data_IF_373841110062
#
_entry.id   IF_373841110062
#
_cell.length_a   1.000
_cell.length_b   1.000
_cell.length_c   1.000
_cell.angle_alpha   90.00
_cell.angle_beta   90.00
_cell.angle_gamma   90.00
#
_symmetry.space_group_name_H-M   'P 1'
#
loop_
_entity.id
_entity.type
_entity.pdbx_description
1 polymer ?
#
# COMPACT_ATOMS: atom_id res chain seq x y z
N UNK A 1 -29.30 -21.97 0.82
CA UNK A 1 -29.14 -22.52 2.00
C UNK A 1 -27.51 -21.01 2.16
N UNK A 2 -28.40 -20.53 3.56
CA UNK A 2 -27.51 -19.42 4.29
C UNK A 2 -26.90 -19.81 5.52
N UNK A 3 -25.97 -19.74 5.40
CA UNK A 3 -24.88 -20.09 6.47
C UNK A 3 -24.18 -18.84 6.82
N UNK A 4 -24.90 -18.46 7.59
CA UNK A 4 -24.75 -16.86 8.24
C UNK A 4 -23.65 -17.26 8.78
N UNK A 5 -22.82 -16.23 8.65
CA UNK A 5 -21.08 -16.41 9.53
C UNK A 5 -21.45 -15.43 10.69
N UNK A 6 -21.44 -16.12 11.89
CA UNK A 6 -22.00 -15.56 12.97
C UNK A 6 -20.56 -14.53 13.58
N UNK A 7 -20.57 -13.67 12.87
CA UNK A 7 -19.65 -12.44 13.38
C UNK A 7 -20.26 -11.41 14.57
N UNK A 8 -20.05 -12.39 15.53
CA UNK A 8 -20.72 -11.81 16.95
C UNK A 8 -20.57 -10.23 16.87
N UNK A 9 -22.12 -10.02 16.23
CA UNK A 9 -22.76 -8.34 17.16
C UNK A 9 -21.43 -7.87 18.28
N UNK A 10 -21.01 -6.92 18.53
CA UNK A 10 -20.24 -5.99 19.37
C UNK A 10 -21.38 -6.55 21.12
N UNK A 11 -21.58 -7.76 21.81
CA UNK A 11 -22.35 -7.15 22.61
C UNK A 11 -21.99 -6.31 23.66
N UNK A 12 -23.25 -5.52 23.56
CA UNK A 12 -23.31 -4.59 25.28
C UNK A 12 -22.81 -4.88 26.09
N UNK A 13 -21.64 -5.47 26.52
CA UNK A 13 -21.46 -6.06 27.31
C UNK A 13 -21.57 -5.44 28.99
N UNK A 14 -22.54 -4.88 29.36
CA UNK A 14 -22.20 -4.59 30.59
C UNK A 14 -21.16 -5.05 31.22
N UNK A 15 -20.37 -4.43 32.53
CA UNK A 15 -19.09 -4.29 32.68
C UNK A 15 -18.75 -5.76 33.29
N UNK A 16 -18.55 -6.70 32.73
CA UNK A 16 -17.73 -7.96 33.13
C UNK A 16 -16.23 -7.64 33.19
N UNK A 17 -16.02 -7.40 34.56
CA UNK A 17 -14.32 -6.61 34.58
C UNK A 17 -13.30 -7.98 33.67
N UNK A 18 -12.48 -7.02 32.96
CA UNK A 18 -11.98 -8.06 31.87
C UNK A 18 -10.32 -8.27 32.85
N UNK A 19 -10.12 -9.58 32.82
CA UNK A 19 -8.31 -9.88 33.87
C UNK A 19 -7.71 -8.76 33.47
N UNK A 20 -6.76 -9.00 34.66
CA UNK A 20 -5.60 -8.02 34.43
C UNK A 20 -4.85 -8.61 33.21
N UNK A 21 -4.49 -7.61 32.34
CA UNK A 21 -3.59 -7.86 31.37
C UNK A 21 -2.11 -8.64 31.78
N UNK A 22 -1.87 -10.03 31.07
CA UNK A 22 -0.78 -10.57 31.75
C UNK A 22 0.64 -9.94 30.89
N UNK A 23 0.50 -9.52 29.63
CA UNK A 23 1.64 -8.96 29.03
C UNK A 23 1.34 -7.62 28.21
N UNK A 24 2.12 -6.84 27.85
CA UNK A 24 2.35 -5.27 27.77
C UNK A 24 1.87 -5.35 25.93
N UNK A 25 1.55 -6.37 25.73
CA UNK A 25 0.88 -6.57 23.97
C UNK A 25 -0.66 -6.37 24.75
N UNK A 26 -0.92 -7.14 25.73
CA UNK A 26 -2.18 -7.12 25.59
C UNK A 26 -2.92 -5.63 26.12
N UNK A 27 -2.17 -5.48 27.14
CA UNK A 27 -2.45 -3.79 27.90
C UNK A 27 -2.22 -2.69 26.32
N UNK A 28 -1.89 -2.97 25.27
CA UNK A 28 -1.69 -1.99 23.94
C UNK A 28 -3.44 -2.85 23.49
N UNK A 29 -3.15 -3.90 23.53
CA UNK A 29 -4.17 -4.20 22.77
C UNK A 29 -6.03 -3.52 23.16
N UNK A 30 -6.06 -3.40 24.69
CA UNK A 30 -7.24 -3.13 25.32
C UNK A 30 -6.87 -1.98 25.70
N UNK A 31 -5.93 -1.30 25.17
CA UNK A 31 -5.57 0.55 25.08
C UNK A 31 -6.58 0.76 23.53
N UNK A 32 -6.10 -0.24 22.82
CA UNK A 32 -6.51 0.22 21.34
C UNK A 32 -8.05 0.38 20.86
N UNK A 33 -8.80 -0.82 21.91
CA UNK A 33 -9.98 -1.20 21.34
C UNK A 33 -11.26 0.14 22.16
N UNK A 34 -10.62 0.97 22.80
CA UNK A 34 -11.35 2.27 23.41
C UNK A 34 -11.75 2.81 22.18
N UNK A 35 -13.20 3.43 22.27
CA UNK A 35 -13.52 4.14 20.68
C UNK A 35 -12.95 5.13 20.75
N UNK A 36 -12.66 6.23 21.60
CA UNK A 36 -11.43 7.24 21.41
C UNK A 36 -9.71 7.53 20.97
N UNK A 37 -9.67 5.86 21.18
CA UNK A 37 -8.15 5.14 20.45
C UNK A 37 -7.91 4.86 18.98
N UNK A 38 -9.28 4.58 18.99
CA UNK A 38 -9.44 3.63 17.57
C UNK A 38 -9.57 5.24 16.59
N UNK A 39 -10.75 6.17 17.03
CA UNK A 39 -9.91 7.57 16.46
C UNK A 39 -9.11 8.15 16.33
N UNK A 40 -8.81 8.42 17.93
CA UNK A 40 -7.40 8.63 17.52
C UNK A 40 -5.99 7.86 16.31
N UNK A 41 -5.77 6.87 16.52
CA UNK A 41 -5.26 5.66 15.57
C UNK A 41 -5.37 5.93 14.52
N UNK A 42 -6.97 6.04 13.40
CA UNK A 42 -7.13 6.28 12.18
C UNK A 42 -6.83 7.97 11.93
N UNK A 43 -7.02 8.66 12.78
CA UNK A 43 -6.55 9.92 12.74
C UNK A 43 -5.32 10.32 12.84
N UNK A 44 -4.09 9.19 13.19
CA UNK A 44 -2.71 9.74 13.03
C UNK A 44 -2.17 8.84 12.09
N UNK A 45 -3.13 7.96 11.44
CA UNK A 45 -2.85 7.18 10.10
C UNK A 45 -2.95 7.99 9.09
N UNK A 46 -3.80 8.62 8.86
CA UNK A 46 -4.63 9.74 8.20
C UNK A 46 -3.30 10.56 7.98
N UNK A 47 -3.00 11.71 9.16
CA UNK A 47 -2.19 12.72 9.25
C UNK A 47 -0.59 11.93 8.74
N UNK A 48 -0.19 10.63 8.70
CA UNK A 48 1.24 10.04 8.38
C UNK A 48 1.03 10.19 6.80
N UNK A 49 -0.36 9.56 6.30
CA UNK A 49 -0.67 9.30 5.23
C UNK A 49 -0.46 10.71 3.89
N UNK A 50 -0.91 11.62 4.28
CA UNK A 50 -1.01 12.76 4.09
C UNK A 50 0.34 13.38 3.75
N UNK A 51 0.83 13.20 5.08
CA UNK A 51 2.80 13.78 5.31
C UNK A 51 3.44 12.75 4.42
N UNK A 52 3.39 11.74 4.06
CA UNK A 52 3.76 10.67 3.40
C UNK A 52 4.06 11.50 1.72
N UNK A 53 2.69 11.34 1.11
CA UNK A 53 2.34 11.71 -0.07
C UNK A 53 2.73 13.42 -0.23
N UNK A 54 2.47 14.18 0.65
CA UNK A 54 3.00 15.44 0.35
C UNK A 54 4.55 15.50 0.00
N UNK A 55 5.27 14.36 1.23
CA UNK A 55 6.87 14.19 0.43
C UNK A 55 6.98 13.89 -0.68
N UNK A 56 6.12 12.80 -0.66
CA UNK A 56 6.24 11.70 -2.39
C UNK A 56 6.18 12.89 -3.36
N UNK A 57 5.09 13.85 -3.02
CA UNK A 57 4.88 15.47 -3.95
C UNK A 57 6.40 15.94 -4.45
N UNK A 58 6.80 16.54 -3.09
CA UNK A 58 8.04 17.29 -3.16
C UNK A 58 9.01 16.36 -3.96
N UNK A 59 9.46 15.40 -3.38
CA UNK A 59 10.35 14.60 -4.11
C UNK A 59 10.30 14.84 -5.55
N UNK A 60 8.69 14.62 -6.77
CA UNK A 60 8.60 13.78 -7.71
C UNK A 60 8.24 15.47 -8.09
N UNK A 61 8.39 16.39 -7.74
CA UNK A 61 8.13 18.00 -8.40
C UNK A 61 9.16 18.70 -8.39
N UNK A 62 10.25 18.38 -7.21
CA UNK A 62 11.14 19.42 -6.94
C UNK A 62 12.06 18.98 -7.04
N UNK A 63 12.42 17.75 -6.96
CA UNK A 63 13.83 16.63 -6.79
C UNK A 63 14.10 15.65 -8.10
N UNK A 64 12.51 14.86 -8.55
CA UNK A 64 13.42 14.04 -9.61
C UNK A 64 12.95 14.58 -11.13
N UNK A 65 14.19 14.54 -11.93
CA UNK A 65 14.45 15.11 -12.97
C UNK A 65 13.27 14.89 -14.08
N UNK A 66 12.66 15.69 -14.87
CA UNK A 66 11.61 15.46 -15.70
C UNK A 66 12.54 14.55 -16.90
N UNK A 67 11.32 13.50 -17.63
CA UNK A 67 11.80 12.35 -18.30
C UNK A 67 12.20 12.85 -19.68
N UNK A 68 12.37 14.19 -20.10
CA UNK A 68 13.40 14.75 -21.15
C UNK A 68 13.92 15.40 -21.10
N UNK A 69 14.34 15.62 -19.86
CA UNK A 69 16.06 16.22 -19.69
C UNK A 69 16.86 15.24 -19.21
N UNK A 70 17.68 14.58 -20.47
CA UNK A 70 19.19 13.87 -20.01
C UNK A 70 20.05 14.24 -19.25
N UNK A 71 20.59 15.74 -19.16
CA UNK A 71 21.84 16.34 -18.58
C UNK A 71 21.45 16.51 -17.34
N UNK A 72 20.02 17.01 -16.55
CA UNK A 72 19.48 16.78 -15.80
C UNK A 72 19.42 15.45 -15.20
N UNK A 73 18.80 14.49 -15.32
CA UNK A 73 18.83 12.79 -15.41
C UNK A 73 20.48 12.29 -14.84
N UNK A 74 21.59 12.41 -15.78
CA UNK A 74 22.67 12.09 -15.10
C UNK A 74 23.38 13.25 -14.35
N UNK A 75 23.19 14.15 -14.35
CA UNK A 75 23.35 14.79 -12.64
C UNK A 75 23.22 14.57 -11.73
N UNK A 76 21.64 14.43 -11.51
CA UNK A 76 21.03 13.53 -10.47
C UNK A 76 21.32 12.50 -9.59
N UNK A 77 21.89 11.82 -10.91
CA UNK A 77 22.36 9.95 -10.63
C UNK A 77 23.49 10.01 -10.01
N UNK A 78 24.15 11.54 -10.41
CA UNK A 78 26.10 11.65 -9.94
C UNK A 78 26.03 12.37 -8.95
N UNK A 79 24.86 13.12 -8.43
CA UNK A 79 24.76 14.03 -7.32
C UNK A 79 24.15 12.73 -6.30
N UNK A 80 23.19 12.14 -6.16
CA UNK A 80 22.71 11.24 -5.26
C UNK A 80 23.08 10.60 -5.68
N UNK A 81 23.99 9.98 -6.17
CA UNK A 81 24.42 8.29 -6.00
C UNK A 81 24.52 7.87 -4.83
N UNK A 82 24.99 7.95 -3.65
CA UNK A 82 25.20 7.27 -2.73
C UNK A 82 24.01 7.21 -1.55
N UNK A 83 23.06 8.50 -1.44
CA UNK A 83 21.65 8.22 -1.07
C UNK A 83 20.96 7.80 -1.99
N UNK A 84 21.17 7.90 -3.51
CA UNK A 84 19.92 6.33 -4.08
C UNK A 84 20.43 4.97 -3.61
N UNK A 85 21.85 4.73 -3.39
CA UNK A 85 22.00 3.43 -3.30
C UNK A 85 21.54 2.47 -1.80
N UNK A 86 21.52 3.49 -0.97
CA UNK A 86 21.46 3.82 0.40
C UNK A 86 19.29 3.24 0.03
N UNK A 87 18.51 4.12 -0.26
CA UNK A 87 17.70 3.78 -0.54
C UNK A 87 17.29 2.62 -1.35
N UNK A 88 17.79 2.66 -2.58
CA UNK A 88 17.93 1.08 -2.83
C UNK A 88 17.46 -0.21 -2.20
N UNK A 89 18.87 -0.57 -1.08
CA UNK A 89 18.63 -1.46 0.06
C UNK A 89 17.87 -0.84 1.02
N UNK A 90 17.58 -0.11 1.16
CA UNK A 90 16.24 0.17 2.45
C UNK A 90 15.27 -0.38 1.45
N UNK A 91 14.39 -0.15 0.01
CA UNK A 91 13.39 -0.08 -0.26
C UNK A 91 13.20 -2.29 -0.50
N UNK A 92 14.72 -2.56 -0.44
CA UNK A 92 14.50 -3.96 -0.61
C UNK A 92 14.22 -4.72 1.11
N UNK A 93 14.79 -4.26 1.67
CA UNK A 93 14.69 -4.60 3.20
C UNK A 93 12.61 -4.24 3.42
N UNK A 94 12.30 -3.28 3.11
CA UNK A 94 10.67 -2.62 3.34
C UNK A 94 10.16 -3.76 2.59
N UNK A 95 10.61 -4.24 0.84
CA UNK A 95 9.71 -5.36 0.66
C UNK A 95 9.44 -6.52 1.28
N UNK A 96 10.86 -7.26 1.76
CA UNK A 96 10.51 -7.87 2.60
C UNK A 96 9.28 -8.20 3.90
N UNK A 97 9.36 -7.00 4.53
CA UNK A 97 8.50 -6.70 5.56
C UNK A 97 7.17 -6.29 4.80
N UNK A 98 6.78 -6.06 3.85
CA UNK A 98 6.20 -6.03 2.72
C UNK A 98 5.18 -7.19 2.65
N UNK A 99 6.21 -8.39 1.96
CA UNK A 99 5.84 -9.60 1.33
C UNK A 99 5.12 -10.33 2.63
N UNK A 100 6.09 -10.21 3.72
CA UNK A 100 5.26 -10.87 4.82
C UNK A 100 4.12 -10.82 4.92
N UNK A 101 3.80 -9.18 5.37
CA UNK A 101 2.64 -8.54 5.57
C UNK A 101 1.45 -8.69 4.33
N UNK A 102 1.88 -8.67 3.21
CA UNK A 102 0.94 -9.04 2.24
C UNK A 102 0.44 -10.51 2.37
N UNK A 103 0.94 -11.35 2.97
CA UNK A 103 0.70 -13.01 3.16
C UNK A 103 -0.31 -12.93 4.14
N UNK A 104 -0.21 -12.38 5.18
CA UNK A 104 -0.93 -12.15 6.38
C UNK A 104 -2.59 -11.47 6.01
N UNK A 105 -2.51 -10.42 5.40
CA UNK A 105 -3.76 -9.62 5.14
C UNK A 105 -4.40 -10.28 3.80
N UNK A 106 -3.96 -11.54 2.88
CA UNK A 106 -4.04 -12.12 2.31
C UNK A 106 -5.11 -13.20 2.77
N UNK A 107 -4.43 -13.97 3.80
CA UNK A 107 -4.70 -15.10 4.69
C UNK A 107 -6.24 -14.62 5.33
N UNK A 108 -6.07 -13.36 5.44
CA UNK A 108 -7.53 -12.59 6.07
C UNK A 108 -8.33 -12.82 5.16
N UNK A 109 -8.08 -11.91 3.73
CA UNK A 109 -8.62 -11.91 2.71
C UNK A 109 -9.03 -13.44 2.38
N UNK A 110 -8.79 -14.48 2.15
CA UNK A 110 -8.98 -15.76 2.20
C UNK A 110 -10.29 -16.62 3.04
N UNK A 111 -10.14 -15.78 4.50
CA UNK A 111 -10.85 -16.52 5.75
C UNK A 111 -12.23 -16.08 5.24
N UNK A 112 -12.45 -14.71 4.89
CA UNK A 112 -13.60 -13.78 4.90
C UNK A 112 -14.24 -14.54 3.29
N UNK A 113 -13.10 -14.59 2.11
CA UNK A 113 -14.23 -14.41 0.81
C UNK A 113 -14.97 -15.22 0.55
N UNK A 114 -16.32 -14.80 -0.05
CA UNK A 114 -17.81 -15.69 0.06
C UNK A 114 -17.74 -16.10 -0.89
N UNK A 115 -16.94 -16.28 -2.11
CA UNK A 115 -17.44 -16.39 -3.08
C UNK A 115 -17.09 -17.89 -3.61
N UNK A 116 -17.55 -18.31 -4.24
CA UNK A 116 -17.38 -20.04 -4.44
C UNK A 116 -15.97 -20.60 -5.44
N UNK A 117 -15.53 -20.89 -4.64
CA UNK A 117 -13.56 -21.57 -4.93
C UNK A 117 -12.66 -20.03 -4.28
N UNK A 118 -13.16 -19.12 -3.51
CA UNK A 118 -12.53 -18.11 -3.17
C UNK A 118 -11.59 -17.41 -4.44
N UNK A 119 -12.41 -17.19 -5.37
CA UNK A 119 -12.31 -16.22 -6.58
C UNK A 119 -11.45 -15.00 -6.55
N UNK A 120 -12.12 -14.08 -5.51
CA UNK A 120 -11.67 -12.45 -5.11
C UNK A 120 -10.29 -12.83 -4.26
N UNK A 121 -10.21 -13.76 -3.33
CA UNK A 121 -9.40 -13.69 -2.81
C UNK A 121 -8.09 -14.51 -4.34
N UNK A 122 -8.32 -15.37 -5.31
CA UNK A 122 -7.41 -15.49 -5.72
C UNK A 122 -6.62 -14.45 -6.83
N UNK A 123 -8.25 -13.68 -7.10
CA UNK A 123 -7.61 -12.22 -8.11
C UNK A 123 -6.79 -11.19 -7.41
N UNK A 124 -6.91 -11.41 -5.62
CA UNK A 124 -5.96 -10.54 -4.97
C UNK A 124 -4.49 -10.87 -4.81
N UNK A 125 -4.32 -12.56 -4.67
CA UNK A 125 -3.49 -13.09 -4.73
C UNK A 125 -2.51 -12.91 -5.98
N UNK A 126 -3.15 -13.42 -7.07
CA UNK A 126 -2.37 -12.94 -8.66
C UNK A 126 -2.04 -11.12 -8.56
N UNK A 127 -3.01 -10.45 -8.26
CA UNK A 127 -2.09 -8.82 -8.54
C UNK A 127 -1.48 -9.08 -7.18
N UNK A 128 -1.41 -9.14 -6.27
CA UNK A 128 -0.16 -8.63 -5.98
C UNK A 128 1.32 -9.22 -5.95
N UNK A 129 1.07 -10.57 -6.41
CA UNK A 129 2.49 -11.10 -6.81
C UNK A 129 2.76 -10.49 -8.29
N UNK A 130 1.83 -10.16 -9.30
CA UNK A 130 2.62 -8.87 -10.34
C UNK A 130 2.51 -7.72 -9.37
N UNK A 131 2.13 -7.08 -8.45
CA UNK A 131 2.74 -5.68 -8.40
C UNK A 131 4.45 -5.93 -7.29
N UNK A 132 3.83 -7.08 -6.59
CA UNK A 132 5.23 -6.99 -5.81
C UNK A 132 6.67 -7.23 -6.75
N UNK A 133 6.36 -8.47 -8.11
CA UNK A 133 7.10 -8.35 -9.18
C UNK A 133 7.81 -6.91 -10.00
N UNK A 134 6.61 -6.32 -9.84
CA UNK A 134 7.00 -5.18 -11.15
C UNK A 134 7.47 -3.93 -9.27
N UNK A 135 7.30 -3.84 -8.54
CA UNK A 135 8.21 -3.27 -7.83
C UNK A 135 10.13 -3.83 -7.36
N UNK A 136 9.57 -5.39 -7.55
CA UNK A 136 10.94 -5.52 -7.21
C UNK A 136 12.18 -5.38 -8.91
N UNK A 137 11.60 -5.38 -10.42
CA UNK A 137 11.60 -4.99 -11.46
C UNK A 137 12.47 -3.68 -11.16
N UNK A 138 11.44 -2.57 -10.71
CA UNK A 138 11.76 -1.20 -10.57
C UNK A 138 12.91 -1.01 -9.83
N UNK A 139 12.85 -1.18 -8.71
CA UNK A 139 13.69 -1.43 -7.60
C UNK A 139 15.18 -1.20 -8.46
N UNK A 140 15.06 -3.19 -8.98
CA UNK A 140 16.34 -3.82 -9.65
C UNK A 140 16.74 -2.64 -11.10
N UNK A 141 16.15 -2.04 -11.55
CA UNK A 141 16.78 -0.73 -13.00
C UNK A 141 16.56 0.50 -12.00
N UNK A 142 16.53 1.07 -11.02
CA UNK A 142 16.70 1.80 -10.01
C UNK A 142 18.14 1.71 -9.63
N UNK A 143 18.55 0.96 -8.76
CA UNK A 143 19.06 -0.46 -8.46
C UNK A 143 20.68 0.59 -9.07
N UNK A 144 20.35 -0.90 -10.78
CA UNK A 144 21.33 -0.89 -12.00
C UNK A 144 21.80 0.73 -12.63
N UNK A 145 20.56 1.83 -12.55
CA UNK A 145 20.91 3.13 -13.19
C UNK A 145 22.38 3.73 -12.19
N UNK A 146 21.62 3.65 -10.42
CA UNK A 146 22.81 3.95 -9.72
C UNK A 146 23.93 3.34 -9.86
N UNK A 147 24.26 2.17 -9.63
CA UNK A 147 25.32 1.21 -10.02
C UNK A 147 26.07 1.76 -11.36
N UNK A 148 25.34 1.96 -12.62
CA UNK A 148 25.79 2.33 -13.66
C UNK A 148 26.22 3.65 -14.13
N UNK A 149 25.85 4.67 -13.06
CA UNK A 149 25.83 6.28 -13.25
C UNK A 149 27.30 6.12 -12.95
N UNK A 150 28.04 7.30 -14.15
CA UNK A 150 29.66 7.18 -13.77
C UNK A 150 30.25 6.01 -14.77
N UNK A 151 29.81 5.00 -15.18
CA UNK A 151 30.35 3.93 -16.02
C UNK A 151 29.42 3.69 -17.31
N UNK A 152 28.80 3.94 -17.69
CA UNK A 152 27.98 3.84 -18.73
C UNK A 152 27.45 5.39 -19.44
N UNK A 153 27.24 4.83 -20.72
CA UNK A 153 26.82 6.38 -21.86
C UNK A 153 25.49 7.08 -20.66
N UNK A 154 25.79 8.48 -20.89
CA UNK A 154 24.50 9.37 -20.44
C UNK A 154 22.94 8.66 -21.13
N UNK A 155 23.21 8.14 -22.01
CA UNK A 155 21.66 7.84 -22.75
C UNK A 155 21.25 6.81 -22.10
N UNK A 156 22.22 5.45 -21.50
CA UNK A 156 22.43 4.16 -20.57
C UNK A 156 21.13 5.26 -19.65
N UNK A 157 21.63 5.83 -18.79
CA UNK A 157 21.24 6.57 -17.70
C UNK A 157 20.27 6.82 -17.79
N UNK A 158 19.87 7.70 -19.23
CA UNK A 158 18.76 8.56 -19.34
C UNK A 158 17.61 7.65 -19.08
N UNK A 159 17.98 6.10 -20.15
CA UNK A 159 16.63 5.24 -20.57
C UNK A 159 16.48 4.79 -19.45
N UNK A 160 17.36 3.61 -18.41
CA UNK A 160 17.01 3.21 -17.26
C UNK A 160 16.16 3.63 -16.64
N UNK A 161 16.18 5.49 -16.06
CA UNK A 161 15.39 6.48 -15.64
C UNK A 161 14.06 6.13 -16.14
N UNK A 162 14.09 6.66 -17.74
CA UNK A 162 12.64 6.65 -18.20
C UNK A 162 12.03 5.49 -18.23
N UNK A 163 12.47 4.58 -18.49
CA UNK A 163 12.08 2.91 -17.74
C UNK A 163 11.11 2.92 -16.76
N UNK A 164 11.62 3.14 -15.43
CA UNK A 164 11.17 3.29 -14.01
C UNK A 164 10.14 3.91 -14.11
N UNK A 165 9.83 5.37 -14.28
CA UNK A 165 9.09 6.52 -14.34
C UNK A 165 7.80 5.69 -15.84
N UNK A 166 8.13 4.90 -16.72
CA UNK A 166 6.76 3.92 -18.11
C UNK A 166 6.45 3.20 -16.96
N UNK A 167 7.81 2.15 -16.29
CA UNK A 167 7.01 0.65 -15.48
C UNK A 167 5.52 1.32 -14.65
N UNK A 168 6.17 2.49 -13.60
CA UNK A 168 5.00 2.28 -12.79
C UNK A 168 3.62 2.99 -13.12
N UNK A 169 3.55 3.02 -14.13
CA UNK A 169 2.30 3.81 -15.07
C UNK A 169 1.31 1.50 -15.21
N UNK A 170 2.52 0.91 -15.20
CA UNK A 170 1.86 -0.66 -15.08
C UNK A 170 1.16 -0.77 -13.76
N UNK A 171 1.51 0.23 -12.63
CA UNK A 171 0.90 -0.08 -11.23
C UNK A 171 -0.50 0.16 -11.02
N UNK A 172 -1.30 0.65 -11.86
CA UNK A 172 -2.57 0.87 -12.49
C UNK A 172 -3.39 -0.28 -12.55
N UNK A 173 -3.21 -0.86 -13.92
CA UNK A 173 -3.64 -2.21 -13.97
C UNK A 173 -3.39 -3.07 -13.54
N UNK A 174 -2.57 -3.09 -12.58
CA UNK A 174 -2.60 -4.57 -11.65
C UNK A 174 -3.10 -4.29 -10.38
N UNK A 175 -3.06 -3.30 -9.97
CA UNK A 175 -3.68 -2.65 -8.60
C UNK A 175 -5.36 -2.47 -8.64
N UNK A 176 -5.61 -2.42 -10.01
CA UNK A 176 -7.30 -2.14 -9.74
C UNK A 176 -7.99 -3.47 -9.71
N UNK A 177 -7.53 -4.90 -10.08
CA UNK A 177 -8.21 -5.65 -9.52
C UNK A 177 -7.91 -6.52 -8.41
N UNK A 178 -6.96 -6.00 -7.81
CA UNK A 178 -6.61 -6.27 -6.46
C UNK A 178 -7.75 -5.32 -5.24
N UNK A 179 -7.70 -4.05 -5.43
CA UNK A 179 -8.60 -3.25 -4.74
C UNK A 179 -10.35 -3.46 -5.04
N UNK A 180 -10.56 -3.93 -6.08
CA UNK A 180 -11.77 -4.15 -6.37
C UNK A 180 -12.15 -5.78 -5.75
N UNK A 181 -11.24 -6.91 -5.44
CA UNK A 181 -11.44 -7.98 -4.78
C UNK A 181 -11.90 -7.51 -3.50
N UNK A 182 -10.58 -6.67 -3.00
CA UNK A 182 -11.48 -5.84 -2.03
C UNK A 182 -12.48 -5.68 -1.22
N UNK A 183 -13.17 -4.33 -2.18
CA UNK A 183 -14.24 -3.75 -2.03
C UNK A 183 -15.38 -4.58 -2.17
N UNK A 184 -15.14 -5.61 -2.96
CA UNK A 184 -16.16 -6.75 -3.10
C UNK A 184 -16.18 -7.53 -2.08
N UNK A 185 -15.28 -8.31 -1.06
CA UNK A 185 -15.35 -8.33 -0.31
C UNK A 185 -15.35 -8.07 0.92
N UNK A 186 -15.53 -6.95 1.32
CA UNK A 186 -15.56 -5.78 2.16
C UNK A 186 -17.34 -5.31 2.36
N UNK A 187 -17.71 -5.51 1.15
CA UNK A 187 -19.51 -5.35 0.44
C UNK A 187 -20.38 -6.29 1.41
N UNK A 188 -19.45 -7.55 1.08
CA UNK A 188 -20.37 -8.79 1.42
C UNK A 188 -20.24 -9.71 2.65
N UNK A 189 -19.32 -8.96 3.38
CA UNK A 189 -18.73 -9.72 4.53
C UNK A 189 -18.66 -8.99 5.79
N UNK A 190 -18.59 -7.42 5.59
CA UNK A 190 -18.43 -6.42 6.79
C UNK A 190 -17.64 -6.45 7.63
N UNK A 191 -16.32 -7.26 7.08
CA UNK A 191 -14.90 -7.53 7.36
C UNK A 191 -14.40 -6.56 7.57
N UNK A 192 -14.48 -5.53 6.76
CA UNK A 192 -14.02 -4.16 6.87
C UNK A 192 -14.86 -2.69 7.11
N UNK A 193 -14.24 -1.70 7.92
CA UNK A 193 -15.18 -0.79 8.40
C UNK A 193 -15.63 0.20 6.86
N UNK A 194 -16.76 0.64 7.13
CA UNK A 194 -17.28 1.53 5.71
C UNK A 194 -16.64 2.73 5.09
N UNK A 195 -15.66 3.03 5.57
CA UNK A 195 -14.40 3.77 5.21
C UNK A 195 -13.49 3.23 4.20
N UNK A 196 -13.09 1.73 4.70
CA UNK A 196 -12.68 0.98 3.50
C UNK A 196 -13.22 0.98 2.22
N UNK A 197 -14.37 0.43 2.34
CA UNK A 197 -14.64 0.82 0.85
C UNK A 197 -14.48 1.94 -0.21
N UNK A 198 -14.73 3.24 0.60
CA UNK A 198 -14.25 4.19 0.22
C UNK A 198 -13.49 4.26 -0.19
N UNK A 199 -12.47 4.16 0.33
CA UNK A 199 -10.79 3.95 0.28
C UNK A 199 -10.26 3.06 -1.33
N UNK A 200 -10.93 1.78 -1.36
CA UNK A 200 -10.77 1.35 -2.36
C UNK A 200 -11.20 1.79 -3.61
N UNK A 201 -12.69 2.86 -3.50
CA UNK A 201 -12.77 3.53 -4.72
C UNK A 201 -12.14 5.07 -4.98
N UNK A 202 -11.74 5.50 -4.52
CA UNK A 202 -10.41 6.42 -3.97
C UNK A 202 -9.46 5.80 -5.03
N UNK A 203 -8.89 4.31 -4.67
CA UNK A 203 -7.55 4.07 -5.04
C UNK A 203 -7.68 3.25 -6.35
N UNK A 204 -8.96 2.87 -7.04
CA UNK A 204 -9.16 2.31 -8.30
C UNK A 204 -8.98 4.08 -8.81
N UNK A 205 -9.46 5.18 -8.75
CA UNK A 205 -9.72 6.41 -9.36
C UNK A 205 -8.24 6.89 -9.74
N UNK A 206 -7.58 6.62 -8.38
CA UNK A 206 -6.02 7.33 -8.69
C UNK A 206 -5.53 6.13 -9.46
N UNK A 207 -5.64 5.01 -9.80
CA UNK A 207 -4.82 3.99 -10.86
C UNK A 207 -5.15 4.21 -11.84
N UNK A 208 -6.67 4.50 -12.09
CA UNK A 208 -7.40 4.93 -13.63
C UNK A 208 -6.82 5.97 -14.12
N UNK A 209 -5.96 7.02 -13.59
CA UNK A 209 -4.68 7.85 -13.87
C UNK A 209 -3.58 7.45 -14.23
N UNK A 210 -3.17 6.64 -13.68
CA UNK A 210 -2.01 5.75 -14.14
C UNK A 210 -2.28 4.95 -15.30
N UNK A 211 -3.03 4.57 -15.58
CA UNK A 211 -3.50 3.76 -16.51
C UNK A 211 -3.86 4.42 -17.96
N UNK A 212 -4.31 5.88 -18.16
CA UNK A 212 -4.43 6.37 -18.78
C UNK A 212 -2.87 7.22 -18.99
N UNK A 213 -2.00 7.23 -18.68
CA UNK A 213 -0.69 7.76 -18.62
C UNK A 213 0.29 6.86 -19.63
N UNK A 214 0.44 5.32 -19.40
CA UNK A 214 0.69 4.35 -20.28
C UNK A 214 0.35 5.01 -21.73
N UNK A 215 -0.78 5.57 -22.35
CA UNK A 215 -1.06 5.81 -23.71
C UNK A 215 -1.06 6.56 -24.04
N UNK A 216 -0.25 8.20 -23.19
CA UNK A 216 0.55 9.33 -23.25
C UNK A 216 1.45 9.35 -23.99
N UNK A 217 2.30 10.71 -25.16
CA UNK A 217 3.74 10.60 -24.87
C UNK A 217 4.09 12.26 -24.27
N UNK A 218 2.86 12.93 -23.75
CA UNK A 218 3.04 13.73 -23.74
C UNK A 218 1.70 14.39 -22.39
N UNK A 219 1.83 15.20 -21.82
CA UNK A 219 0.47 15.29 -20.56
C UNK A 219 0.32 15.52 -19.56
N UNK A 220 -0.08 16.24 -18.76
CA UNK A 220 -0.25 15.95 -17.66
C UNK A 220 -0.33 14.76 -16.56
N UNK A 221 -0.82 13.41 -17.32
CA UNK A 221 -1.17 11.90 -17.21
C UNK A 221 -0.35 11.12 -17.38
N UNK A 222 0.49 11.20 -18.03
CA UNK A 222 2.14 10.64 -18.15
C UNK A 222 2.90 10.54 -17.30
N UNK A 223 3.47 9.52 -17.22
CA UNK A 223 4.31 9.14 -16.07
C UNK A 223 5.69 9.61 -15.74
N UNK A 224 6.03 9.89 -17.21
CA UNK A 224 7.39 10.44 -17.24
C UNK A 224 7.51 11.95 -17.16
N UNK A 225 6.77 12.44 -17.88
CA UNK A 225 6.75 14.38 -17.75
C UNK A 225 5.40 15.03 -17.25
N UNK A 226 4.47 14.00 -17.14
CA UNK A 226 3.09 14.68 -16.63
C UNK A 226 3.02 14.32 -14.66
N UNK A 227 3.02 15.45 -14.05
CA UNK A 227 2.70 15.44 -12.37
C UNK A 227 1.81 14.68 -12.21
N UNK A 228 0.29 14.54 -12.67
CA UNK A 228 -0.27 13.81 -11.90
C UNK A 228 -0.17 12.37 -12.33
N UNK A 229 0.52 12.23 -13.58
CA UNK A 229 0.69 10.85 -14.04
C UNK A 229 1.54 9.70 -12.99
N UNK A 230 2.96 10.76 -12.81
CA UNK A 230 4.54 10.44 -11.63
C UNK A 230 3.32 10.45 -10.45
N UNK A 231 2.53 11.38 -10.08
CA UNK A 231 2.37 11.49 -8.55
C UNK A 231 1.12 10.14 -7.96
N UNK A 232 0.52 10.01 -9.13
CA UNK A 232 -0.50 8.98 -8.92
C UNK A 232 -0.39 7.45 -8.52
N UNK A 233 0.79 7.13 -9.67
CA UNK A 233 1.70 5.87 -9.19
C UNK A 233 2.25 6.06 -7.65
N UNK A 234 2.72 7.64 -7.11
CA UNK A 234 3.56 6.92 -5.97
C UNK A 234 2.04 6.94 -4.61
N UNK A 235 0.60 7.83 -5.29
CA UNK A 235 -0.05 8.21 -4.14
C UNK A 235 -0.85 7.08 -4.07
N UNK A 236 -1.60 5.95 -4.94
CA UNK A 236 -2.17 4.98 -4.44
C UNK A 236 -1.81 3.64 -3.50
N UNK A 237 -0.38 3.25 -3.61
CA UNK A 237 0.41 2.57 -2.73
C UNK A 237 0.36 3.17 -1.22
N UNK A 238 0.35 4.55 -1.25
CA UNK A 238 0.76 5.28 -0.08
C UNK A 238 -0.74 5.18 0.68
N UNK A 239 -1.76 5.32 0.17
CA UNK A 239 -3.38 5.75 0.53
C UNK A 239 -3.63 4.35 1.14
N UNK A 240 -3.79 3.39 -0.18
CA UNK A 240 -3.85 2.21 0.49
C UNK A 240 -2.93 1.40 1.62
N UNK A 241 -1.63 1.26 1.61
CA UNK A 241 -0.90 0.96 2.85
C UNK A 241 -1.34 1.78 3.84
N UNK A 242 -1.90 2.92 3.72
CA UNK A 242 -1.45 3.83 5.36
C UNK A 242 -3.52 3.51 5.69
N UNK A 243 -4.24 3.21 4.80
CA UNK A 243 -5.36 2.47 5.35
C UNK A 243 -5.37 0.92 5.88
N UNK A 244 -5.22 0.42 4.99
CA UNK A 244 -4.93 -1.45 5.62
C UNK A 244 -4.24 -1.58 7.04
N UNK A 245 -2.90 -0.52 7.16
CA UNK A 245 -2.53 -1.04 8.47
C UNK A 245 -3.49 -0.47 8.98
N UNK A 246 -3.85 1.19 9.16
CA UNK A 246 -4.97 1.48 9.92
C UNK A 246 -5.82 0.67 10.63
N UNK A 247 -6.37 -0.02 9.61
CA UNK A 247 -7.44 -1.36 10.28
C UNK A 247 -7.16 -2.22 10.79
N UNK A 248 -5.93 -2.82 10.12
CA UNK A 248 -5.24 -3.89 10.62
C UNK A 248 -4.81 -3.82 11.81
N UNK A 249 -4.06 -2.76 12.43
CA UNK A 249 -3.53 -2.31 13.87
C UNK A 249 -4.82 -2.42 15.01
N UNK A 250 -6.38 -2.06 14.12
CA UNK A 250 -7.36 -2.11 15.26
C UNK A 250 -8.31 -3.19 15.30
N UNK A 251 -7.87 -4.21 14.18
CA UNK A 251 -8.52 -5.58 14.30
C UNK A 251 -7.87 -6.34 14.71
N UNK A 252 -6.30 -6.42 15.01
CA UNK A 252 -5.73 -7.10 15.79
C UNK A 252 -5.95 -6.97 17.35
N UNK A 253 -6.11 -5.80 17.66
CA UNK A 253 -6.35 -5.45 19.04
C UNK A 253 -7.50 -5.46 19.57
N UNK A 254 -8.36 -5.78 18.90
CA UNK A 254 -10.37 -6.05 18.87
C UNK A 254 -9.59 -7.74 18.83
N UNK A 255 -9.52 -8.52 18.65
CA UNK A 255 -9.23 -10.23 18.42
C UNK A 255 -8.45 -10.50 19.20
N UNK A 256 -6.99 -9.54 19.59
CA UNK A 256 -6.44 -10.30 20.76
C UNK A 256 -7.25 -9.38 21.95
N UNK A 257 -8.12 -8.62 21.96
CA UNK A 257 -9.04 -8.95 23.48
C UNK A 257 -9.67 -9.72 23.44
N UNK A 258 -10.83 -9.92 22.21
CA UNK A 258 -11.71 -11.01 22.44
C UNK A 258 -11.42 -12.45 22.77
N UNK A 259 -9.89 -13.15 22.43
CA UNK A 259 -9.27 -13.88 23.07
C UNK A 259 -8.84 -13.74 24.35
N UNK A 260 -8.70 -12.83 24.91
CA UNK A 260 -8.50 -12.97 26.32
C UNK A 260 -9.37 -13.49 26.98
N UNK A 261 -10.88 -12.59 26.80
CA UNK A 261 -12.37 -12.76 27.42
C UNK A 261 -12.68 -14.08 27.31
N UNK A 262 -12.36 -14.87 26.34
CA UNK A 262 -13.10 -16.40 26.19
C UNK A 262 -11.78 -17.26 26.58
N UNK A 263 -10.75 -17.06 27.28
CA UNK A 263 -9.48 -18.01 28.17
C UNK A 263 -9.82 -17.92 29.36
N UNK A 264 -11.34 -17.18 30.13
CA UNK A 264 -11.46 -16.96 31.26
C UNK A 264 -12.77 -17.37 31.58
N UNK A 265 -13.82 -18.23 30.93
CA UNK A 265 -14.79 -18.75 31.01
C UNK A 265 -14.61 -20.28 30.71
#
# INVERSE_FOLDING_TARGET
MSQASAHSRPLNQGDVALPPPTSRLDRLALALTKPANIRRWYLLAWAIGIASTAVAFCVVAFVLPEGSDVVGTVAFYRKYNIPLRLLSALLALLFLVGAVWSGAFISTLWAADPSRNRVYTWSAIFSEVLVLGLFFVESGIIASTTLLSGHAPDSTIHLLHVCVAVSAALLGPVWIPFTLAALLISRQTDLFPSWFGRLCVAVIVIDLCTVTGVFTLSGPLNGANGIIGAFAGALSPIVWIVGVVAWEVVEWAQHRTATLSTATN
#
